data_IF_240030237966
#
_entry.id   IF_240030237966
#
_cell.length_a   1.000
_cell.length_b   1.000
_cell.length_c   1.000
_cell.angle_alpha   90.00
_cell.angle_beta   90.00
_cell.angle_gamma   90.00
#
_symmetry.space_group_name_H-M   'P 1'
#
loop_
_entity.id
_entity.type
_entity.pdbx_description
1 polymer ?
#
# COMPACT_ATOMS: atom_id res chain seq x y z
N UNK A 1 -11.72 17.26 -7.42
CA UNK A 1 -10.90 16.83 -5.91
C UNK A 1 -10.99 15.21 -6.32
N UNK A 2 -9.93 14.67 -6.63
CA UNK A 2 -9.58 13.16 -6.27
C UNK A 2 -10.27 12.40 -5.13
N UNK A 3 -11.38 11.73 -5.13
CA UNK A 3 -11.91 10.85 -3.91
C UNK A 3 -11.12 10.53 -3.09
N UNK A 4 -11.04 10.29 -2.25
CA UNK A 4 -10.38 9.30 -1.10
C UNK A 4 -10.75 8.03 -0.86
N UNK A 5 -10.07 6.89 -1.76
CA UNK A 5 -10.32 5.18 -1.52
C UNK A 5 -9.53 4.65 -0.44
N UNK A 6 -10.12 3.46 0.47
CA UNK A 6 -9.58 3.10 1.32
C UNK A 6 -9.02 1.55 1.00
N UNK A 7 -8.08 0.63 1.46
CA UNK A 7 -7.59 -0.05 1.05
C UNK A 7 -7.34 -0.78 2.23
N UNK A 8 -7.63 -2.63 2.59
CA UNK A 8 -7.28 -3.48 3.45
C UNK A 8 -6.14 -3.91 2.57
N UNK A 9 -5.41 -4.20 3.60
CA UNK A 9 -4.51 -5.27 4.06
C UNK A 9 -4.31 -6.28 4.86
N UNK A 10 -4.11 -7.65 4.31
CA UNK A 10 -4.04 -8.56 5.58
C UNK A 10 -2.64 -8.35 5.62
N UNK A 11 -2.00 -8.90 6.59
CA UNK A 11 -0.49 -9.37 6.95
C UNK A 11 -0.66 -10.77 6.81
N UNK A 12 0.59 -11.52 7.07
CA UNK A 12 1.28 -12.81 6.97
C UNK A 12 0.37 -13.40 8.49
N UNK A 13 0.35 -12.30 9.64
CA UNK A 13 -0.29 -12.74 10.74
C UNK A 13 -1.49 -13.01 10.52
N UNK A 14 -1.97 -12.68 9.97
CA UNK A 14 -3.47 -12.28 9.92
C UNK A 14 -3.94 -10.67 10.25
N UNK A 15 -3.36 -9.86 10.22
CA UNK A 15 -4.07 -8.60 10.77
C UNK A 15 -4.30 -7.70 9.80
N UNK A 16 -5.53 -6.93 9.99
CA UNK A 16 -6.34 -5.71 9.36
C UNK A 16 -5.22 -4.68 9.27
N UNK A 17 -4.72 -4.29 8.09
CA UNK A 17 -4.22 -2.81 8.02
C UNK A 17 -5.13 -2.03 7.44
N UNK A 18 -6.01 -0.75 7.29
CA UNK A 18 -6.48 -0.03 6.63
C UNK A 18 -5.57 1.23 6.29
N UNK A 19 -4.71 1.41 4.46
CA UNK A 19 -4.51 2.54 4.18
C UNK A 19 -4.88 3.51 3.17
N UNK A 20 -5.36 4.61 3.05
CA UNK A 20 -5.58 5.44 2.64
C UNK A 20 -5.17 6.01 1.47
N UNK A 21 -5.23 6.21 0.02
CA UNK A 21 -4.78 6.50 -1.37
C UNK A 21 -5.65 6.42 -2.33
N UNK A 22 -5.18 7.57 -3.24
CA UNK A 22 -6.46 7.51 -4.25
C UNK A 22 -6.04 6.42 -5.53
N UNK A 23 -4.76 5.65 -5.03
CA UNK A 23 -4.53 4.58 -6.45
C UNK A 23 -3.87 3.55 -5.47
N UNK A 24 -4.52 2.41 -5.83
CA UNK A 24 -3.72 1.14 -5.10
C UNK A 24 -2.21 0.94 -5.16
N UNK A 25 -2.01 1.74 -5.69
CA UNK A 25 0.04 1.95 -5.55
C UNK A 25 0.06 2.57 -4.88
N UNK A 26 -0.36 3.75 -4.24
CA UNK A 26 -0.03 5.11 -3.38
C UNK A 26 -0.36 4.32 -1.87
N UNK A 27 -1.56 3.50 -1.72
CA UNK A 27 -1.39 2.50 -0.39
C UNK A 27 -0.62 1.71 -0.26
N UNK A 28 -0.08 1.30 -1.58
CA UNK A 28 1.23 0.05 -1.49
C UNK A 28 2.05 1.16 -0.89
N UNK A 29 2.57 2.18 -1.14
CA UNK A 29 3.59 3.27 -0.81
C UNK A 29 3.39 3.07 0.72
N UNK A 30 2.65 3.83 1.16
CA UNK A 30 2.35 3.60 2.54
C UNK A 30 2.57 2.32 3.60
N UNK A 31 2.42 1.56 3.03
CA UNK A 31 2.53 -0.24 3.73
C UNK A 31 4.21 -0.36 3.06
N UNK A 32 4.53 -0.41 2.17
CA UNK A 32 6.04 -0.02 2.56
C UNK A 32 6.81 0.58 3.24
N UNK A 33 6.72 1.80 3.31
CA UNK A 33 6.80 2.54 4.37
C UNK A 33 7.11 2.31 5.54
N UNK A 34 6.04 1.27 6.02
CA UNK A 34 6.09 0.79 7.10
C UNK A 34 6.76 -0.32 7.35
N UNK A 35 7.49 -0.66 6.22
CA UNK A 35 8.21 -2.69 6.61
C UNK A 35 7.44 -3.53 5.73
N UNK A 36 6.25 -3.35 5.46
CA UNK A 36 5.35 -4.86 4.45
C UNK A 36 6.18 -5.12 3.07
N UNK A 37 6.57 -6.16 2.85
CA UNK A 37 7.30 -6.70 2.01
C UNK A 37 6.21 -7.12 0.74
N UNK A 38 5.38 -8.36 1.01
CA UNK A 38 4.62 -8.74 0.79
C UNK A 38 3.32 -7.60 1.10
N UNK A 39 2.53 -6.89 0.05
CA UNK A 39 1.27 -6.09 -0.22
C UNK A 39 0.44 -6.69 -0.81
N UNK A 40 -0.45 -7.47 0.00
CA UNK A 40 -1.92 -7.47 -0.53
C UNK A 40 -3.31 -6.59 -0.32
N UNK A 41 -3.50 -5.64 -1.58
CA UNK A 41 -4.23 -4.94 -1.21
C UNK A 41 -5.64 -4.72 -1.68
N UNK A 42 -7.01 -5.09 -1.20
CA UNK A 42 -8.21 -4.58 -1.26
C UNK A 42 -8.77 -3.10 -1.73
N UNK A 43 -9.70 -3.05 -2.21
CA UNK A 43 -10.42 -1.58 -2.44
C UNK A 43 -11.51 -2.05 -1.65
N UNK A 44 -11.72 -1.27 0.20
CA UNK A 44 -12.68 -1.30 0.82
C UNK A 44 -14.18 -0.68 -0.49
N UNK A 45 -15.12 -1.84 0.13
CA UNK A 45 -16.38 -1.13 -0.79
C UNK A 45 -16.73 -1.53 -2.29
N UNK A 46 -15.78 -1.67 -2.87
CA UNK A 46 -16.10 -2.13 -4.13
C UNK A 46 -16.00 -3.70 -4.31
N UNK A 47 -16.96 -4.18 -4.82
CA UNK A 47 -17.03 -5.25 -5.70
C UNK A 47 -17.15 -5.46 -7.51
N UNK A 48 -16.75 -6.42 -8.22
CA UNK A 48 -16.48 -6.40 -9.36
C UNK A 48 -18.22 -6.77 -10.06
N UNK A 49 -18.55 -6.88 -10.80
CA UNK A 49 -19.92 -7.02 -11.41
C UNK A 49 -20.44 -8.33 -11.57
N UNK A 50 -19.53 -9.35 -11.69
CA UNK A 50 -19.17 -11.24 -10.87
C UNK A 50 -19.33 -11.01 -9.25
N UNK A 51 -19.43 -10.24 -8.81
CA UNK A 51 -19.67 -10.26 -7.26
C UNK A 51 -18.07 -10.57 -6.79
N UNK A 52 -17.24 -10.68 -7.14
CA UNK A 52 -15.53 -10.72 -7.12
C UNK A 52 -15.07 -9.53 -6.05
N UNK A 53 -13.89 -9.75 -5.57
CA UNK A 53 -13.18 -8.63 -4.77
C UNK A 53 -11.70 -8.82 -5.92
N UNK A 54 -11.56 -7.52 -6.38
CA UNK A 54 -9.78 -7.65 -6.68
C UNK A 54 -8.98 -7.24 -5.88
N UNK A 55 -7.92 -8.34 -5.40
CA UNK A 55 -6.52 -7.86 -4.50
C UNK A 55 -5.45 -7.63 -5.75
N UNK A 56 -4.96 -6.34 -5.50
CA UNK A 56 -3.64 -5.74 -6.10
C UNK A 56 -2.58 -6.38 -5.36
N UNK A 57 -1.61 -6.94 -5.78
CA UNK A 57 -0.41 -7.52 -4.97
C UNK A 57 0.47 -6.72 -5.58
N UNK A 58 1.21 -6.24 -4.35
CA UNK A 58 2.82 -5.33 -4.94
C UNK A 58 3.94 -6.12 -4.05
N UNK A 59 4.95 -5.83 -4.17
CA UNK A 59 6.09 -6.01 -3.90
C UNK A 59 6.60 -4.68 -3.79
N UNK A 60 6.71 -4.21 -1.84
CA UNK A 60 7.51 -3.22 -1.24
C UNK A 60 8.61 -3.60 -0.75
N UNK A 61 9.77 -2.33 -1.21
CA UNK A 61 10.62 -2.40 -0.16
C UNK A 61 10.80 -1.15 0.41
N UNK A 62 11.74 -0.43 0.93
CA UNK A 62 12.53 1.33 1.25
C UNK A 62 13.52 1.11 1.47
N UNK A 63 14.01 1.83 0.74
CA UNK A 63 15.63 3.15 0.56
C UNK A 63 16.12 3.52 1.87
N UNK A 64 16.31 3.50 2.90
CA UNK A 64 16.63 4.85 3.37
C UNK A 64 17.72 6.23 2.55
N UNK A 65 17.55 6.96 2.36
CA UNK A 65 18.30 8.00 1.60
C UNK A 65 18.44 9.30 2.59
N UNK A 66 19.71 10.08 2.59
CA UNK A 66 20.12 11.22 2.96
C UNK A 66 18.91 12.12 2.49
N UNK A 67 18.27 13.09 3.88
CA UNK A 67 17.69 14.26 3.39
C UNK A 67 18.06 15.37 2.88
N UNK A 68 17.23 15.93 1.79
CA UNK A 68 18.01 16.99 1.02
C UNK A 68 19.00 18.40 1.75
N UNK A 69 19.85 18.78 1.54
CA UNK A 69 20.22 19.43 2.76
C UNK A 69 19.65 20.83 2.41
N UNK A 70 18.36 21.34 1.96
CA UNK A 70 17.20 22.07 2.73
C UNK A 70 16.53 21.27 3.08
N UNK A 71 16.76 20.68 4.19
CA UNK A 71 15.75 19.90 5.18
C UNK A 71 15.37 20.87 6.13
N UNK A 72 13.82 21.05 6.28
CA UNK A 72 13.47 21.72 7.98
C UNK A 72 13.91 20.79 9.03
N UNK A 73 13.97 21.86 10.06
CA UNK A 73 14.60 21.09 11.36
C UNK A 73 13.83 20.08 11.83
N UNK A 74 12.36 19.71 11.43
CA UNK A 74 11.70 18.59 12.16
C UNK A 74 12.04 17.02 11.77
N UNK A 75 12.33 17.57 10.21
CA UNK A 75 12.79 16.15 9.64
C UNK A 75 14.28 15.48 9.54
N UNK A 76 14.02 14.52 10.33
CA UNK A 76 15.03 13.78 10.46
C UNK A 76 16.24 13.93 9.16
N UNK A 77 17.81 13.37 9.43
CA UNK A 77 18.55 13.71 8.77
C UNK A 77 18.51 12.23 7.10
N UNK A 78 17.72 11.20 7.50
CA UNK A 78 17.27 10.45 6.58
C UNK A 78 16.37 9.87 7.11
N UNK A 79 15.82 9.17 5.30
CA UNK A 79 14.27 9.44 5.07
C UNK A 79 14.14 8.29 4.65
N UNK A 80 12.94 7.39 4.82
CA UNK A 80 12.67 6.07 3.89
C UNK A 80 11.95 6.49 2.40
N UNK A 81 12.61 6.37 1.21
CA UNK A 81 12.10 6.26 0.21
C UNK A 81 11.45 5.07 -0.14
N UNK A 82 9.86 4.82 0.39
CA UNK A 82 9.77 3.59 -0.41
C UNK A 82 9.90 3.36 -1.82
N UNK A 83 9.55 2.16 -1.75
CA UNK A 83 9.17 1.89 -3.54
C UNK A 83 8.56 0.42 -3.72
N UNK A 84 7.83 0.13 -4.69
CA UNK A 84 6.63 -0.56 -4.58
C UNK A 84 6.82 -0.97 -6.33
N UNK A 85 6.84 -2.34 -6.60
CA UNK A 85 6.93 -3.35 -7.52
C UNK A 85 5.24 -4.13 -7.78
N UNK A 86 4.33 -3.70 -8.70
CA UNK A 86 3.12 -4.23 -8.92
C UNK A 86 3.66 -5.82 -9.79
N UNK A 87 3.20 -6.81 -8.61
CA UNK A 87 3.76 -8.36 -9.21
C UNK A 87 2.38 -9.06 -9.78
N UNK A 88 1.01 -8.29 -9.80
CA UNK A 88 0.25 -8.80 -10.23
C UNK A 88 -1.42 -8.84 -9.55
N UNK A 89 -2.14 -9.28 -10.07
CA UNK A 89 -3.67 -8.76 -9.14
C UNK A 89 -4.85 -10.36 -9.34
N UNK A 90 -5.23 -10.47 -8.31
CA UNK A 90 -5.68 -11.81 -7.98
C UNK A 90 -7.31 -11.22 -7.94
N UNK A 91 -8.38 -12.11 -8.55
CA UNK A 91 -9.84 -12.27 -8.15
C UNK A 91 -10.41 -13.23 -7.53
N UNK A 92 -10.87 -12.65 -6.34
CA UNK A 92 -11.44 -13.72 -5.19
C UNK A 92 -12.83 -13.73 -5.40
N UNK A 93 -13.81 -14.57 -4.65
CA UNK A 93 -15.11 -14.79 -4.67
C UNK A 93 -15.39 -14.33 -3.19
N UNK A 94 -14.52 -14.86 -2.34
CA UNK A 94 -14.60 -14.71 -0.85
C UNK A 94 -13.56 -14.02 -0.49
N UNK A 95 -13.57 -13.16 1.01
CA UNK A 95 -12.46 -12.92 1.28
C UNK A 95 -11.61 -13.54 2.33
N UNK A 96 -10.64 -13.79 2.47
CA UNK A 96 -10.19 -15.02 3.26
C UNK A 96 -9.94 -14.27 4.54
#
# INVERSE_FOLDING_TARGET
>A
MAEKKYYEMKDEQGKKHVFTGRTPRQAALKAATRGFKRIELRERGRRNKDGTYTIHIFEGSFKVVDAPANRPSWLPEKVKKPVVKKIGVKRVKKIP
#
